data_IF_103649810787
#
_entry.id   IF_103649810787
#
_cell.length_a   1.000
_cell.length_b   1.000
_cell.length_c   1.000
_cell.angle_alpha   90.00
_cell.angle_beta   90.00
_cell.angle_gamma   90.00
#
_symmetry.space_group_name_H-M   'P 1'
#
loop_
_entity.id
_entity.type
_entity.pdbx_description
1 polymer ?
#
# COMPACT_ATOMS: atom_id res chain seq x y z
N UNK A 1 -21.34 25.91 -0.92
CA UNK A 1 -21.92 24.52 -0.74
C UNK A 1 -20.64 23.68 -1.57
N UNK A 2 -19.88 22.48 -0.79
CA UNK A 2 -19.27 21.53 -0.98
C UNK A 2 -19.60 20.19 -1.08
N UNK A 3 -20.39 19.69 0.10
CA UNK A 3 -20.39 18.97 0.91
C UNK A 3 -21.49 17.78 -0.25
N UNK A 4 -21.62 18.36 -1.40
CA UNK A 4 -22.78 17.51 -2.52
C UNK A 4 -21.97 16.63 -2.77
N UNK A 5 -20.56 17.35 -3.66
CA UNK A 5 -19.54 16.53 -4.66
C UNK A 5 -18.83 15.35 -3.90
N UNK A 6 -18.50 15.89 -2.70
CA UNK A 6 -17.88 14.39 -2.36
C UNK A 6 -18.83 13.30 -2.10
N UNK A 7 -19.66 12.84 -2.06
CA UNK A 7 -20.35 11.80 -1.89
C UNK A 7 -20.70 11.02 -3.09
N UNK A 8 -20.65 11.57 -4.71
CA UNK A 8 -20.86 10.75 -5.50
C UNK A 8 -19.17 9.87 -5.82
N UNK A 9 -17.88 10.45 -5.03
CA UNK A 9 -17.21 10.01 -5.54
C UNK A 9 -16.31 9.23 -4.29
N UNK A 10 -17.13 8.82 -3.57
CA UNK A 10 -16.73 8.54 -1.92
C UNK A 10 -16.54 6.69 -2.86
N UNK A 11 -15.15 6.20 -2.69
CA UNK A 11 -14.58 4.70 -2.62
C UNK A 11 -14.86 3.81 -2.08
N UNK A 12 -15.13 2.53 -1.74
CA UNK A 12 -14.76 1.72 -0.53
C UNK A 12 -13.28 1.55 -0.31
N UNK A 13 -12.70 1.42 0.88
CA UNK A 13 -11.30 0.97 0.97
C UNK A 13 -11.13 -1.02 1.13
N UNK A 14 -10.36 -1.22 -0.37
CA UNK A 14 -9.59 -2.67 -0.39
C UNK A 14 -9.29 -3.78 0.70
N UNK A 15 -9.11 -2.80 1.96
CA UNK A 15 -8.65 -3.32 3.31
C UNK A 15 -9.87 -3.47 4.58
N UNK A 16 -10.36 -2.18 5.05
CA UNK A 16 -11.26 -2.00 5.72
C UNK A 16 -12.66 -1.98 5.82
N UNK A 17 -12.73 -1.91 3.95
CA UNK A 17 -14.43 -1.35 3.82
C UNK A 17 -14.97 0.07 3.68
N UNK A 18 -13.92 0.60 4.26
CA UNK A 18 -14.61 2.55 4.95
C UNK A 18 -14.67 3.09 3.58
N UNK A 19 -15.76 3.75 3.34
CA UNK A 19 -16.01 4.93 2.41
C UNK A 19 -14.54 5.69 2.58
N UNK A 20 -13.90 6.27 1.66
CA UNK A 20 -12.74 7.16 1.95
C UNK A 20 -12.87 8.31 0.30
N UNK A 21 -13.02 9.37 0.74
CA UNK A 21 -12.64 10.07 -1.06
C UNK A 21 -11.37 10.35 -1.28
N UNK A 22 -11.35 9.40 -2.79
CA UNK A 22 -10.22 9.10 -3.30
C UNK A 22 -9.59 10.45 -4.20
N UNK A 23 -8.30 10.82 -3.90
CA UNK A 23 -7.85 11.47 -4.19
C UNK A 23 -7.34 11.43 -5.68
N UNK A 24 -7.71 10.45 -6.55
CA UNK A 24 -7.15 9.52 -7.56
C UNK A 24 -8.28 8.77 -8.47
N UNK A 25 -8.40 8.34 -9.06
CA UNK A 25 -8.97 7.07 -9.87
C UNK A 25 -8.25 6.29 -9.66
N UNK A 26 -6.90 5.88 -9.42
CA UNK A 26 -6.19 4.80 -9.08
C UNK A 26 -5.76 4.24 -7.61
N UNK A 27 -6.58 5.26 -7.03
CA UNK A 27 -6.77 4.93 -5.13
C UNK A 27 -7.85 3.96 -4.75
N UNK A 28 -6.96 2.96 -4.13
CA UNK A 28 -7.62 1.56 -3.72
C UNK A 28 -7.65 1.52 -2.19
N UNK A 29 -7.07 2.27 -1.29
CA UNK A 29 -7.67 2.44 0.42
C UNK A 29 -7.54 3.68 0.91
N UNK A 30 -7.97 3.88 1.81
CA UNK A 30 -8.54 4.71 2.65
C UNK A 30 -6.68 5.41 3.34
N UNK A 31 -6.75 6.54 3.65
CA UNK A 31 -5.41 7.12 4.30
C UNK A 31 -4.85 6.07 5.08
N UNK A 32 -5.54 6.10 6.07
CA UNK A 32 -4.67 4.92 6.81
C UNK A 32 -4.42 3.93 6.85
N UNK A 33 -5.26 2.93 5.77
CA UNK A 33 -4.41 1.50 5.20
C UNK A 33 -3.64 1.90 3.91
N UNK A 34 -3.53 3.06 3.28
CA UNK A 34 -2.77 3.45 1.84
C UNK A 34 -0.83 3.68 2.81
N UNK A 35 -1.10 4.40 4.14
CA UNK A 35 -0.17 4.42 4.84
C UNK A 35 0.90 3.35 5.38
N UNK A 36 -0.15 2.13 5.98
CA UNK A 36 0.02 0.62 6.44
C UNK A 36 0.45 0.14 5.32
N UNK A 37 -0.13 0.07 4.33
CA UNK A 37 0.35 -0.60 2.86
C UNK A 37 1.71 -0.32 2.28
N UNK A 38 1.80 1.17 2.62
CA UNK A 38 3.24 1.71 2.18
C UNK A 38 3.99 1.18 3.23
N UNK A 39 4.11 1.21 4.48
CA UNK A 39 5.02 0.47 5.11
C UNK A 39 5.47 -0.88 4.97
N UNK A 40 4.83 -2.06 4.63
CA UNK A 40 4.64 -3.40 4.37
C UNK A 40 5.15 -3.53 3.25
N UNK A 41 4.94 -2.32 1.83
CA UNK A 41 5.26 -3.18 1.03
C UNK A 41 6.96 -2.19 0.93
N UNK A 42 7.35 -1.18 1.50
CA UNK A 42 8.91 -1.41 1.74
C UNK A 42 9.39 -1.75 3.01
N UNK A 43 9.10 -2.49 3.51
CA UNK A 43 9.88 -3.73 4.28
C UNK A 43 9.66 -5.04 3.59
N UNK A 44 8.64 -5.25 2.72
CA UNK A 44 8.99 -6.36 1.64
C UNK A 44 10.28 -6.05 0.68
N UNK A 45 10.09 -5.22 0.41
CA UNK A 45 10.94 -4.58 -0.80
C UNK A 45 12.77 -4.54 -0.39
N UNK A 46 12.62 -4.14 0.45
CA UNK A 46 13.87 -4.69 1.72
C UNK A 46 13.90 -5.70 2.20
N UNK A 47 13.32 -6.91 2.34
CA UNK A 47 13.56 -7.69 2.57
C UNK A 47 14.11 -8.38 1.15
N UNK A 48 13.17 -8.39 -0.31
CA UNK A 48 13.82 -8.83 -1.01
C UNK A 48 15.05 -8.76 -1.92
N UNK A 49 15.43 -7.12 -1.31
CA UNK A 49 16.36 -6.59 -1.07
C UNK A 49 17.76 -7.40 -0.64
N UNK A 50 17.89 -7.82 0.56
CA UNK A 50 18.53 -8.48 1.25
C UNK A 50 18.39 -10.08 0.57
N UNK A 51 17.34 -10.59 0.41
CA UNK A 51 17.72 -11.56 -0.12
C UNK A 51 18.70 -11.99 -1.82
N UNK A 52 18.55 -10.66 -2.20
CA UNK A 52 19.21 -11.04 -3.41
C UNK A 52 20.73 -10.58 -3.20
N UNK A 53 21.19 -9.67 -1.92
CA UNK A 53 22.28 -9.19 -1.38
C UNK A 53 23.61 -10.96 -1.36
N UNK A 54 24.52 -10.66 -2.12
CA UNK A 54 26.00 -11.79 -1.98
C UNK A 54 26.22 -11.49 -0.84
N UNK A 55 26.44 -10.40 0.12
CA UNK A 55 26.76 -10.17 1.29
C UNK A 55 26.32 -11.32 2.48
N UNK A 56 24.72 -11.73 2.32
CA UNK A 56 24.47 -12.28 3.46
C UNK A 56 24.72 -13.95 3.41
N UNK A 57 25.54 -14.38 2.20
CA UNK A 57 26.39 -15.84 2.12
C UNK A 57 25.03 -16.65 1.58
N UNK A 58 24.70 -16.55 0.43
CA UNK A 58 24.17 -18.27 -0.30
C UNK A 58 25.11 -19.00 0.30
N UNK A 59 24.74 -19.69 1.30
CA UNK A 59 25.22 -20.99 1.48
C UNK A 59 25.64 -21.95 -0.28
N UNK A 60 26.73 -22.22 -0.30
CA UNK A 60 27.21 -22.90 -1.29
C UNK A 60 25.86 -24.22 -1.92
N UNK A 61 25.31 -24.35 -3.05
CA UNK A 61 24.68 -25.87 -3.32
C UNK A 61 26.15 -26.50 -2.93
N UNK A 62 26.18 -27.47 -2.37
CA UNK A 62 27.30 -28.99 -2.65
C UNK A 62 26.35 -29.47 -3.43
#
# INVERSE_FOLDING_TARGET
ETALFHRLNAKKCAVCGALFTPGSNRAKYCPECAARMKRINAAKRKRKQREKCHALGAEKPL
#
